data_IF_113189680113
#
_entry.id   IF_113189680113
#
_cell.length_a   1.000
_cell.length_b   1.000
_cell.length_c   1.000
_cell.angle_alpha   90.00
_cell.angle_beta   90.00
_cell.angle_gamma   90.00
#
_symmetry.space_group_name_H-M   'P 1'
#
loop_
_entity.id
_entity.type
_entity.pdbx_description
1 polymer ?
#
# COMPACT_ATOMS: atom_id res chain seq x y z
N UNK A 1 0.93 46.99 6.01
CA UNK A 1 1.78 45.90 5.09
C UNK A 1 2.03 44.92 6.04
N UNK A 2 1.02 44.26 7.18
CA UNK A 2 1.67 43.47 7.80
C UNK A 2 0.49 42.34 7.58
N UNK A 3 -0.64 42.50 7.19
CA UNK A 3 -1.71 41.11 7.48
C UNK A 3 -1.33 40.18 6.49
N UNK A 4 -0.98 40.16 5.18
CA UNK A 4 -0.70 39.50 4.28
C UNK A 4 0.70 38.59 4.48
N UNK A 5 1.47 38.87 5.49
CA UNK A 5 2.68 38.35 6.07
C UNK A 5 2.02 37.05 7.13
N UNK A 6 0.94 37.42 8.13
CA UNK A 6 0.52 36.53 9.00
C UNK A 6 -0.57 35.73 7.93
N UNK A 7 -1.40 35.84 7.03
CA UNK A 7 -1.79 35.35 6.30
C UNK A 7 -0.91 34.08 5.86
N UNK A 8 -0.10 34.01 5.26
CA UNK A 8 0.96 33.34 4.37
C UNK A 8 1.82 32.29 5.52
N UNK A 9 2.30 32.96 7.33
CA UNK A 9 2.68 32.22 7.80
C UNK A 9 1.55 31.24 8.15
N UNK A 10 0.03 31.39 8.47
CA UNK A 10 -0.84 30.73 8.83
C UNK A 10 -0.94 29.51 7.53
N UNK A 11 -1.11 29.80 6.38
CA UNK A 11 -1.07 28.66 5.26
C UNK A 11 0.47 27.90 5.30
N UNK A 12 1.24 27.94 5.65
CA UNK A 12 2.23 27.33 5.78
C UNK A 12 2.39 26.32 7.05
N UNK A 13 1.62 26.95 8.50
CA UNK A 13 1.52 26.00 9.30
C UNK A 13 0.52 25.02 9.09
N UNK A 14 -0.37 25.48 8.10
CA UNK A 14 -2.18 24.48 8.09
C UNK A 14 -1.37 22.97 7.26
N UNK A 15 -0.19 23.34 6.29
CA UNK A 15 0.42 22.34 5.53
C UNK A 15 0.97 21.07 6.30
N UNK A 16 1.65 21.01 7.22
CA UNK A 16 1.84 20.25 8.13
C UNK A 16 1.08 19.28 9.00
N UNK A 17 -0.04 19.92 9.50
CA UNK A 17 -1.07 19.45 9.82
C UNK A 17 -1.37 18.98 9.41
N UNK A 18 -2.24 19.27 7.84
CA UNK A 18 -2.63 18.37 7.29
C UNK A 18 -1.98 16.80 7.01
N UNK A 19 -1.05 17.05 6.43
CA UNK A 19 0.13 16.48 5.94
C UNK A 19 -0.16 15.00 7.31
N UNK A 20 0.02 15.32 8.68
CA UNK A 20 -0.03 14.90 10.02
C UNK A 20 -1.46 14.03 9.89
N UNK A 21 -2.72 14.64 9.47
CA UNK A 21 -4.09 14.03 9.55
C UNK A 21 -4.07 13.09 8.39
N UNK A 22 -3.24 13.63 7.27
CA UNK A 22 -3.38 12.75 5.86
C UNK A 22 -2.89 11.38 6.29
N UNK A 23 -1.62 11.34 6.84
CA UNK A 23 -0.63 10.34 7.69
C UNK A 23 -1.66 9.02 8.27
N UNK A 24 -1.78 10.24 9.66
CA UNK A 24 -2.83 9.11 11.10
C UNK A 24 -4.22 8.77 10.41
N UNK A 25 -4.60 8.94 8.85
CA UNK A 25 -5.92 8.51 8.50
C UNK A 25 -5.56 7.26 7.12
N UNK A 26 -4.48 7.29 6.62
CA UNK A 26 -3.73 5.66 5.61
C UNK A 26 -2.94 5.14 6.55
N UNK A 27 -2.43 5.12 8.07
CA UNK A 27 -2.42 4.07 9.13
C UNK A 27 -2.85 3.72 9.48
N UNK A 28 -4.46 4.40 9.61
CA UNK A 28 -5.46 3.87 10.39
C UNK A 28 -6.39 2.99 9.17
N UNK A 29 -6.51 3.36 8.23
CA UNK A 29 -7.22 2.61 6.75
C UNK A 29 -6.23 1.41 6.28
N UNK A 30 -4.72 1.07 6.82
CA UNK A 30 -4.34 0.14 6.63
C UNK A 30 -4.03 -0.73 7.78
N UNK A 31 -4.37 -0.28 9.18
CA UNK A 31 -4.70 -1.65 10.30
C UNK A 31 -5.88 -2.22 10.03
N UNK A 32 -7.44 -0.88 9.86
CA UNK A 32 -8.38 -1.66 9.51
C UNK A 32 -8.78 -2.30 8.47
N UNK A 33 -7.45 -2.89 7.32
CA UNK A 33 -7.28 -3.20 6.53
C UNK A 33 -6.85 -4.44 6.47
N UNK A 34 -5.55 -4.84 7.21
CA UNK A 34 -4.71 -5.94 7.45
C UNK A 34 -4.40 -5.78 9.07
N UNK A 35 -5.30 -5.74 9.82
CA UNK A 35 -5.17 -6.00 11.20
C UNK A 35 -3.48 -5.46 11.72
N UNK A 36 -3.22 -5.35 11.56
CA UNK A 36 -1.60 -4.70 11.80
C UNK A 36 -0.96 -3.68 11.51
N UNK A 37 -0.06 -2.49 12.03
CA UNK A 37 0.56 -1.28 11.72
C UNK A 37 1.36 -1.80 10.58
N UNK A 38 1.50 -0.31 9.45
CA UNK A 38 2.63 0.08 8.51
C UNK A 38 3.55 -0.29 9.05
N UNK A 39 4.50 -0.54 8.56
CA UNK A 39 6.00 -0.64 8.41
C UNK A 39 6.49 1.32 8.00
N UNK A 40 5.86 1.44 7.12
CA UNK A 40 5.92 2.68 6.78
C UNK A 40 5.05 3.52 6.45
N UNK A 41 4.81 5.09 6.51
CA UNK A 41 3.97 6.10 6.62
C UNK A 41 4.53 7.26 5.63
N UNK A 42 4.15 7.65 4.28
CA UNK A 42 4.65 8.46 3.44
C UNK A 42 3.50 8.84 2.67
N UNK A 43 4.32 10.08 1.92
CA UNK A 43 3.39 11.08 0.91
C UNK A 43 4.16 11.22 -0.21
N UNK A 44 3.53 11.03 -1.55
CA UNK A 44 4.23 10.56 -3.11
C UNK A 44 3.25 11.34 -4.13
N UNK A 45 3.31 11.99 -4.95
CA UNK A 45 2.62 12.32 -5.86
C UNK A 45 1.71 13.58 -5.19
N UNK A 46 1.29 13.93 -3.71
CA UNK A 46 0.83 14.53 -3.65
C UNK A 46 -1.04 13.69 -2.49
N UNK A 47 -0.34 12.27 -2.70
CA UNK A 47 -1.45 11.33 -1.91
C UNK A 47 -0.26 10.86 -1.16
N UNK A 48 -0.94 10.26 0.52
CA UNK A 48 -0.69 10.01 1.52
C UNK A 48 -1.02 8.43 1.31
N UNK A 49 0.33 8.01 1.78
CA UNK A 49 0.15 6.13 1.85
C UNK A 49 0.96 5.52 3.12
N UNK A 50 0.55 4.01 2.94
CA UNK A 50 1.13 3.44 4.23
C UNK A 50 1.14 2.05 3.50
N UNK A 51 2.29 1.86 4.35
CA UNK A 51 3.29 0.33 3.26
C UNK A 51 3.93 -0.51 4.49
N UNK A 52 3.71 -2.10 4.48
CA UNK A 52 4.34 -3.01 4.45
C UNK A 52 5.12 -3.84 3.52
N UNK A 53 6.31 -3.83 3.30
CA UNK A 53 6.69 -4.92 2.96
C UNK A 53 7.55 -6.25 3.67
N UNK A 54 7.07 -7.28 3.14
CA UNK A 54 7.78 -8.45 4.04
C UNK A 54 8.24 -9.82 2.29
N UNK A 55 9.87 -10.00 3.17
CA UNK A 55 10.66 -10.76 2.28
C UNK A 55 10.55 -12.37 3.09
N UNK A 56 10.77 -13.32 2.46
CA UNK A 56 10.81 -14.58 3.24
C UNK A 56 11.09 -14.60 4.77
N UNK A 57 12.31 -14.22 4.25
CA UNK A 57 12.69 -14.31 5.54
C UNK A 57 11.96 -13.33 7.01
N UNK A 58 11.25 -12.57 6.48
CA UNK A 58 10.25 -11.44 7.45
C UNK A 58 9.27 -11.94 7.50
N UNK A 59 8.91 -13.18 6.78
CA UNK A 59 6.91 -13.50 6.90
C UNK A 59 6.63 -14.25 7.88
N UNK A 60 5.95 -14.37 8.78
CA UNK A 60 5.55 -15.54 9.88
C UNK A 60 5.12 -16.99 8.69
N UNK A 61 5.23 -17.88 9.30
CA UNK A 61 5.16 -19.28 8.39
C UNK A 61 3.70 -19.32 8.02
N UNK A 62 2.16 -18.56 8.78
CA UNK A 62 1.33 -18.63 8.16
C UNK A 62 0.60 -17.70 7.07
N UNK A 63 1.64 -16.59 7.30
CA UNK A 63 1.51 -15.62 6.12
C UNK A 63 2.28 -15.90 4.74
N UNK A 64 3.15 -16.73 4.71
CA UNK A 64 4.10 -17.56 3.78
C UNK A 64 3.52 -18.61 3.07
N UNK A 65 2.45 -19.51 3.80
CA UNK A 65 1.80 -20.08 3.41
C UNK A 65 0.77 -20.00 2.85
N UNK A 66 0.00 -18.95 2.91
CA UNK A 66 -1.62 -18.42 2.53
C UNK A 66 -1.03 -17.68 1.21
N UNK A 67 -0.05 -17.04 1.21
CA UNK A 67 0.92 -16.37 0.17
C UNK A 67 1.21 -17.11 -1.24
N UNK A 68 2.24 -18.07 -0.73
CA UNK A 68 2.47 -19.59 -2.20
C UNK A 68 1.08 -20.00 -2.26
N UNK A 69 -0.19 -20.39 -1.53
CA UNK A 69 -1.10 -21.36 -1.94
C UNK A 69 -1.67 -20.54 -3.05
N UNK A 70 -1.86 -18.63 -2.52
CA UNK A 70 -2.75 -17.95 -3.65
C UNK A 70 -1.28 -17.89 -4.79
N UNK A 71 -0.45 -17.71 -5.26
CA UNK A 71 0.61 -17.81 -6.16
C UNK A 71 0.37 -18.98 -6.84
N UNK A 72 0.15 -19.97 -6.24
CA UNK A 72 -0.11 -21.67 -7.07
C UNK A 72 -1.30 -21.46 -7.38
N UNK A 73 -2.49 -20.29 -6.94
CA UNK A 73 -3.43 -20.58 -7.76
C UNK A 73 -3.61 -20.10 -9.37
N UNK A 74 -3.21 -19.07 -8.95
CA UNK A 74 -2.87 -18.02 -10.35
C UNK A 74 -1.48 -18.10 -11.13
N UNK A 75 -0.83 -18.83 -10.87
CA UNK A 75 0.56 -18.82 -12.01
C UNK A 75 1.37 -20.41 -11.76
N UNK A 76 0.73 -21.12 -10.73
CA UNK A 76 1.01 -22.66 -10.64
C UNK A 76 2.82 -22.72 -9.68
N UNK A 77 3.39 -23.33 -10.30
CA UNK A 77 4.89 -23.19 -9.34
C UNK A 77 5.46 -21.73 -9.47
N UNK A 78 5.90 -21.08 -8.83
CA UNK A 78 6.74 -20.18 -8.66
C UNK A 78 7.19 -19.96 -7.42
N UNK A 79 8.85 -19.39 -7.34
CA UNK A 79 9.48 -19.24 -6.15
C UNK A 79 9.04 -17.46 -5.29
N UNK A 80 8.25 -17.95 -4.27
CA UNK A 80 7.41 -16.43 -3.67
C UNK A 80 9.07 -15.45 -3.02
N UNK A 81 9.41 -13.99 -3.73
CA UNK A 81 10.08 -13.63 -2.96
C UNK A 81 9.96 -12.52 -1.49
N UNK A 82 8.76 -11.53 -2.18
CA UNK A 82 8.28 -11.12 -1.24
C UNK A 82 6.66 -10.82 -1.58
N UNK A 83 6.31 -9.70 -0.51
CA UNK A 83 4.79 -9.15 -0.84
C UNK A 83 4.61 -8.01 -0.15
N UNK A 84 4.20 -7.11 -0.54
CA UNK A 84 3.90 -6.06 -0.44
C UNK A 84 2.05 -5.39 -0.19
N UNK A 85 2.01 -5.00 0.92
CA UNK A 85 0.67 -4.55 1.11
C UNK A 85 0.32 -2.80 1.26
N UNK A 86 0.07 -2.55 0.79
CA UNK A 86 -0.22 -1.04 0.32
C UNK A 86 -1.58 -0.38 0.48
N UNK A 87 -1.91 0.84 1.06
CA UNK A 87 -3.39 1.96 1.10
C UNK A 87 -2.88 3.34 0.92
N UNK A 88 -3.37 4.00 -0.41
CA UNK A 88 -3.41 4.96 -0.77
C UNK A 88 -4.28 6.16 -0.65
N UNK A 89 -4.34 6.83 -0.16
CA UNK A 89 -5.66 7.85 -1.09
C UNK A 89 -6.05 7.90 -2.45
N UNK A 90 -7.18 7.32 -2.38
CA UNK A 90 -7.75 7.81 -4.03
C UNK A 90 -9.42 7.84 -3.93
N UNK A 91 -9.28 9.36 -4.57
CA UNK A 91 -10.60 9.73 -4.45
C UNK A 91 -11.34 8.79 -5.84
N UNK A 92 -12.01 7.50 -5.62
CA UNK A 92 -12.22 6.34 -6.43
C UNK A 92 -13.86 6.17 -5.92
N UNK A 93 -14.57 5.56 -6.99
CA UNK A 93 -15.96 4.77 -6.74
C UNK A 93 -15.38 3.50 -6.00
N UNK A 94 -16.48 2.97 -4.87
CA UNK A 94 -15.55 1.43 -4.50
C UNK A 94 -16.21 0.48 -5.32
N UNK A 95 -14.95 -0.48 -5.71
CA UNK A 95 -15.04 -1.70 -6.08
C UNK A 95 -14.49 -2.67 -5.85
N UNK A 96 -14.77 -3.87 -6.05
CA UNK A 96 -14.12 -5.14 -5.61
C UNK A 96 -12.82 -5.32 -5.87
N UNK A 97 -12.34 -6.73 -5.68
CA UNK A 97 -10.60 -6.82 -5.93
C UNK A 97 -10.57 -7.51 -7.78
N UNK A 98 -9.76 -6.43 -7.67
CA UNK A 98 -9.17 -7.07 -9.69
C UNK A 98 -7.75 -7.65 -9.33
N UNK A 99 -7.29 -8.26 -10.10
CA UNK A 99 -6.08 -8.72 -10.43
C UNK A 99 -5.35 -8.58 -11.30
N UNK A 100 -4.21 -8.15 -11.66
CA UNK A 100 -3.16 -8.04 -13.03
C UNK A 100 -1.80 -8.84 -12.81
N UNK A 101 -1.43 -9.40 -13.53
CA UNK A 101 0.35 -10.46 -13.81
C UNK A 101 0.69 -9.82 -14.98
N UNK A 102 1.86 -9.33 -14.18
CA UNK A 102 3.16 -8.88 -14.96
C UNK A 102 3.92 -9.69 -15.01
N UNK A 103 4.79 -9.92 -16.51
CA UNK A 103 5.48 -11.04 -16.64
C UNK A 103 7.08 -10.64 -17.26
N UNK A 104 8.02 -10.08 -16.38
CA UNK A 104 9.44 -9.92 -16.52
C UNK A 104 9.90 -11.22 -17.00
N UNK A 105 11.17 -11.22 -17.50
CA UNK A 105 12.44 -12.06 -18.11
C UNK A 105 12.32 -13.32 -16.84
N UNK A 106 12.68 -13.06 -15.50
CA UNK A 106 13.04 -13.66 -14.42
C UNK A 106 12.02 -13.47 -13.39
N UNK A 107 10.85 -12.08 -13.48
CA UNK A 107 10.28 -12.03 -12.39
C UNK A 107 8.81 -12.25 -12.95
N UNK A 108 8.07 -12.67 -11.79
CA UNK A 108 6.22 -12.18 -11.75
C UNK A 108 5.85 -11.56 -10.78
N UNK A 109 5.07 -10.53 -11.26
CA UNK A 109 4.57 -9.31 -9.77
C UNK A 109 3.23 -9.82 -10.62
N UNK A 110 2.47 -10.21 -9.37
CA UNK A 110 0.55 -10.32 -9.14
C UNK A 110 0.12 -9.41 -8.42
N UNK A 111 -0.40 -8.29 -9.00
CA UNK A 111 -0.94 -7.40 -8.36
C UNK A 111 -2.25 -7.31 -7.55
N UNK A 112 -2.76 -7.22 -6.90
CA UNK A 112 -4.41 -7.14 -6.83
C UNK A 112 -4.18 -5.82 -6.09
N UNK A 113 -5.89 -5.82 -6.41
CA UNK A 113 -6.01 -3.86 -6.06
C UNK A 113 -7.45 -3.97 -5.79
N UNK A 114 -8.36 -3.24 -5.21
CA UNK A 114 -9.51 -2.62 -4.36
C UNK A 114 -9.67 -1.15 -3.95
N UNK A 115 -10.99 -0.89 -4.47
CA UNK A 115 -10.89 0.58 -3.82
C UNK A 115 -12.04 0.43 -2.91
N UNK A 116 -11.88 0.93 -1.61
CA UNK A 116 -12.65 0.82 -0.53
C UNK A 116 -12.64 1.91 0.58
N UNK A 117 -14.11 2.67 0.54
CA UNK A 117 -13.92 3.95 1.53
C UNK A 117 -12.71 5.14 1.50
N UNK A 118 -12.68 5.81 -0.51
CA UNK A 118 -12.13 6.58 -0.45
C UNK A 118 -10.35 6.54 -0.38
N UNK A 119 -9.90 5.13 -0.29
CA UNK A 119 -8.73 4.58 -0.55
C UNK A 119 -8.28 3.49 -1.23
N UNK A 120 -7.48 3.24 -2.15
CA UNK A 120 -7.10 2.31 -3.10
C UNK A 120 -6.09 1.27 -1.90
N UNK A 121 -6.85 0.14 -1.89
CA UNK A 121 -6.03 -1.12 -1.47
C UNK A 121 -4.88 -1.88 -2.37
N UNK A 122 -4.08 -1.98 -2.48
CA UNK A 122 -3.42 -2.90 -3.34
C UNK A 122 -2.28 -3.95 -2.75
N UNK A 123 -2.04 -4.70 -3.21
CA UNK A 123 -1.08 -5.75 -2.47
C UNK A 123 -0.33 -6.88 -4.06
N UNK A 124 0.77 -6.29 -3.90
CA UNK A 124 1.84 -6.66 -4.95
C UNK A 124 2.88 -7.84 -3.97
N UNK A 125 2.78 -9.34 -5.01
CA UNK A 125 3.46 -10.03 -4.77
C UNK A 125 4.71 -10.59 -5.71
N UNK A 126 6.05 -10.44 -5.20
CA UNK A 126 6.83 -10.80 -6.46
C UNK A 126 7.55 -12.21 -6.06
N UNK A 127 7.11 -12.78 -7.61
CA UNK A 127 7.48 -14.15 -7.76
C UNK A 127 8.97 -14.29 -8.73
N UNK A 128 9.83 -15.60 -8.69
CA UNK A 128 10.83 -15.69 -9.77
C UNK A 128 10.19 -16.95 -10.26
N UNK A 129 10.82 -17.23 -11.41
CA UNK A 129 10.40 -18.05 -12.47
C UNK A 129 11.78 -19.12 -11.40
N UNK A 130 11.55 -20.93 -11.61
CA UNK A 130 12.41 -21.94 -11.51
C UNK A 130 13.15 -21.52 -12.78
#
# INVERSE_FOLDING_TARGET
MELGRLVSVLAELRRPLRLEQRSGLVRRAFIDVFGSPPHMVGFERGRAFALSHYTLNSMSRELRESVEELVRAVCGQAELKSVEFMVVEEECDHRDWEHKIHRGENTTVIGFSKRYRGYKVIVEIITQKY
#
